data_IF_943353379681
#
_entry.id   IF_943353379681
#
_cell.length_a   1.000
_cell.length_b   1.000
_cell.length_c   1.000
_cell.angle_alpha   90.00
_cell.angle_beta   90.00
_cell.angle_gamma   90.00
#
_symmetry.space_group_name_H-M   'P 1'
#
loop_
_entity.id
_entity.type
_entity.pdbx_description
1 polymer ?
#
# COMPACT_ATOMS: atom_id res chain seq x y z
N UNK A 1 39.92 -9.52 -54.67
CA UNK A 1 40.23 -10.11 -53.83
C UNK A 1 41.41 -10.22 -52.64
N UNK A 2 41.29 -9.42 -51.62
CA UNK A 2 41.79 -9.83 -50.56
C UNK A 2 41.20 -8.59 -49.55
N UNK A 3 40.74 -9.35 -48.38
CA UNK A 3 40.10 -9.10 -47.13
C UNK A 3 41.65 -8.61 -45.99
N UNK A 4 41.42 -7.42 -45.86
CA UNK A 4 42.22 -7.11 -44.82
C UNK A 4 41.12 -6.57 -43.67
N UNK A 5 41.65 -7.08 -42.65
CA UNK A 5 40.59 -7.37 -41.28
C UNK A 5 41.65 -6.75 -40.47
N UNK A 6 41.35 -5.78 -39.62
CA UNK A 6 41.28 -4.73 -38.15
C UNK A 6 40.33 -4.31 -37.23
N UNK A 7 39.79 -4.96 -36.36
CA UNK A 7 38.96 -5.34 -35.77
C UNK A 7 38.61 -3.74 -34.62
N UNK A 8 37.86 -3.08 -34.83
CA UNK A 8 37.83 -2.15 -34.05
C UNK A 8 36.72 -2.76 -32.28
N UNK A 9 37.41 -3.25 -31.42
CA UNK A 9 37.20 -3.35 -30.36
C UNK A 9 36.89 -2.23 -29.65
N UNK A 10 35.52 -1.91 -30.11
CA UNK A 10 34.76 -0.84 -28.96
C UNK A 10 34.40 -1.59 -27.68
N UNK A 11 35.24 -1.47 -26.54
CA UNK A 11 34.83 -1.75 -25.21
C UNK A 11 34.09 -0.65 -24.92
N UNK A 12 32.65 -1.24 -24.84
CA UNK A 12 31.78 -0.59 -24.40
C UNK A 12 31.53 -1.03 -22.89
N UNK A 13 32.45 -0.61 -22.23
CA UNK A 13 32.14 -0.57 -20.41
C UNK A 13 30.88 -0.47 -19.96
N UNK A 14 30.90 -1.26 -19.78
CA UNK A 14 29.06 -1.85 -18.96
C UNK A 14 28.94 -0.46 -17.65
N UNK A 15 28.41 0.32 -18.17
CA UNK A 15 27.80 1.61 -17.25
C UNK A 15 26.64 1.23 -16.95
N UNK A 16 26.16 -0.43 -16.96
CA UNK A 16 24.68 -0.52 -15.94
C UNK A 16 24.84 0.30 -14.39
N UNK A 17 24.78 1.79 -15.03
CA UNK A 17 24.01 2.70 -13.78
C UNK A 17 22.74 1.60 -13.51
N UNK A 18 22.64 0.61 -12.72
CA UNK A 18 21.54 0.23 -11.87
C UNK A 18 21.52 1.35 -10.53
N UNK A 19 20.77 2.97 -11.39
CA UNK A 19 20.36 3.60 -10.57
C UNK A 19 19.27 2.67 -9.51
N UNK A 20 20.09 1.88 -8.43
CA UNK A 20 19.01 2.04 -7.14
C UNK A 20 18.23 3.65 -7.22
N UNK A 21 17.63 4.17 -8.07
CA UNK A 21 16.99 5.14 -7.55
C UNK A 21 15.68 4.11 -6.35
N UNK A 22 16.56 3.54 -4.80
CA UNK A 22 15.40 3.16 -4.11
C UNK A 22 14.29 3.67 -4.38
N UNK A 23 13.42 3.28 -5.21
CA UNK A 23 11.68 3.89 -5.30
C UNK A 23 11.50 3.55 -4.10
N UNK A 24 11.05 4.76 -3.05
CA UNK A 24 10.13 4.41 -1.68
C UNK A 24 9.32 4.20 -2.35
N UNK A 25 8.97 1.95 -1.51
CA UNK A 25 7.76 1.82 -2.27
C UNK A 25 6.51 2.64 -1.36
N UNK A 26 6.12 3.07 -0.33
CA UNK A 26 5.38 3.89 -0.02
C UNK A 26 5.19 5.49 -1.00
N UNK A 27 5.35 5.31 -2.60
CA UNK A 27 5.32 6.43 -3.32
C UNK A 27 4.07 6.85 -3.21
N UNK A 28 3.72 7.77 -4.08
CA UNK A 28 2.21 8.38 -4.67
C UNK A 28 1.17 7.63 -5.12
N UNK A 29 1.72 6.59 -5.86
CA UNK A 29 0.83 5.83 -6.86
C UNK A 29 0.34 4.57 -5.67
N UNK A 30 1.62 3.58 -4.71
CA UNK A 30 0.59 3.19 -3.66
C UNK A 30 -0.50 4.21 -2.63
N UNK A 31 -0.25 4.96 -2.49
CA UNK A 31 -0.51 6.05 -1.25
C UNK A 31 -2.26 6.06 -2.32
N UNK A 32 -1.94 6.50 -3.19
CA UNK A 32 -3.55 6.89 -4.51
C UNK A 32 -4.57 5.45 -4.36
N UNK A 33 -3.27 4.17 -4.84
CA UNK A 33 -4.10 3.00 -4.98
C UNK A 33 -4.67 2.29 -3.24
N UNK A 34 -4.02 2.73 -2.80
CA UNK A 34 -4.62 2.01 -1.33
C UNK A 34 -6.16 3.09 -0.88
N UNK A 35 -6.05 4.32 -0.83
CA UNK A 35 -7.52 4.96 -0.71
C UNK A 35 -8.37 4.49 -1.87
N UNK A 36 -8.46 4.33 -2.73
CA UNK A 36 -9.10 4.17 -3.97
C UNK A 36 -9.71 2.86 -3.70
N UNK A 37 -8.56 1.35 -3.96
CA UNK A 37 -9.12 0.66 -3.84
C UNK A 37 -9.82 0.15 -2.73
N UNK A 38 -9.43 0.80 -1.39
CA UNK A 38 -9.86 0.51 0.01
C UNK A 38 -11.74 0.92 -0.09
N UNK A 39 -11.25 2.19 -1.22
CA UNK A 39 -13.02 2.16 -1.07
C UNK A 39 -13.88 1.75 -2.31
N UNK A 40 -13.33 1.27 -3.11
CA UNK A 40 -13.98 0.66 -4.03
C UNK A 40 -14.05 -1.21 -2.93
N UNK A 41 -13.69 -1.86 -2.83
CA UNK A 41 -13.60 -2.67 -1.82
C UNK A 41 -14.39 -2.66 -0.77
N UNK A 42 -14.58 -1.73 -0.24
CA UNK A 42 -15.85 -1.44 0.37
C UNK A 42 -17.10 -1.78 0.20
N UNK A 43 -17.31 -1.07 -1.13
CA UNK A 43 -18.53 -0.90 -1.47
C UNK A 43 -18.70 -2.45 -2.38
N UNK A 44 -17.97 -3.19 -2.97
CA UNK A 44 -18.00 -4.82 -3.31
C UNK A 44 -18.07 -5.35 -2.01
N UNK A 45 -17.39 -5.22 -1.04
CA UNK A 45 -17.83 -6.24 0.18
C UNK A 45 -19.01 -6.00 1.50
N UNK A 46 -19.37 -4.46 1.17
CA UNK A 46 -20.69 -4.14 1.65
C UNK A 46 -22.06 -4.57 1.01
N UNK A 47 -21.55 -4.75 -0.08
CA UNK A 47 -23.22 -4.99 -0.87
C UNK A 47 -23.00 -6.37 -1.17
N UNK A 48 -21.98 -7.01 -1.91
CA UNK A 48 -22.27 -8.39 -1.97
C UNK A 48 -21.70 -9.33 -1.23
N UNK A 49 -20.88 -9.26 -0.14
CA UNK A 49 -20.28 -10.27 0.92
C UNK A 49 -20.93 -10.34 2.20
N UNK A 50 -20.95 -8.52 2.46
CA UNK A 50 -21.52 -9.04 4.07
C UNK A 50 -22.95 -8.08 4.37
N UNK A 51 -23.64 -8.20 3.20
CA UNK A 51 -25.33 -7.95 3.48
C UNK A 51 -25.69 -6.30 3.79
N UNK A 52 -24.65 -5.46 3.63
CA UNK A 52 -24.80 -4.74 3.92
C UNK A 52 -24.49 -4.00 5.31
N UNK A 53 -23.18 -4.50 6.03
CA UNK A 53 -23.13 -4.47 7.22
C UNK A 53 -21.52 -4.95 7.08
N UNK A 54 -20.88 -4.27 7.11
CA UNK A 54 -19.11 -4.59 7.37
C UNK A 54 -18.68 -5.06 8.40
N UNK A 55 -19.56 -5.01 9.80
CA UNK A 55 -19.00 -4.99 11.33
C UNK A 55 -18.44 -6.11 11.59
N UNK A 56 -18.28 -7.27 11.04
CA UNK A 56 -17.85 -8.68 11.11
C UNK A 56 -16.37 -8.33 9.66
N UNK A 57 -16.40 -7.77 9.67
CA UNK A 57 -15.02 -7.79 8.40
C UNK A 57 -14.11 -7.94 9.14
N UNK A 58 -12.86 -8.43 8.97
CA UNK A 58 -11.60 -8.71 9.39
C UNK A 58 -10.89 -8.25 8.72
N UNK A 59 -9.50 -8.38 9.29
CA UNK A 59 -8.22 -7.77 8.63
C UNK A 59 -7.81 -8.73 7.82
N UNK A 60 -7.90 -10.20 8.47
CA UNK A 60 -7.56 -11.61 7.28
C UNK A 60 -8.53 -11.78 6.49
N UNK A 61 -9.80 -11.62 6.26
CA UNK A 61 -10.46 -11.04 5.07
C UNK A 61 -10.78 -10.18 4.46
N UNK A 62 -10.32 -9.16 5.40
CA UNK A 62 -9.96 -8.03 3.99
C UNK A 62 -8.37 -8.62 2.79
N UNK A 63 -7.41 -9.20 4.10
CA UNK A 63 -6.04 -9.09 2.93
C UNK A 63 -6.22 -10.82 1.80
N UNK A 64 -6.92 -11.49 2.35
CA UNK A 64 -7.45 -12.75 1.55
C UNK A 64 -7.94 -12.19 0.35
N UNK A 65 -8.97 -11.32 0.29
CA UNK A 65 -10.54 -10.61 -0.67
C UNK A 65 -9.19 -10.12 -1.62
N UNK A 66 -8.21 -8.58 -1.18
CA UNK A 66 -7.67 -7.82 -2.20
C UNK A 66 -6.45 -8.58 -2.85
N UNK A 67 -5.60 -9.83 -2.27
CA UNK A 67 -4.83 -10.17 -2.73
C UNK A 67 -5.49 -11.38 -3.81
N UNK A 68 -6.68 -11.70 -3.69
CA UNK A 68 -7.65 -12.71 -4.76
C UNK A 68 -8.50 -11.42 -5.96
N UNK A 69 -9.02 -10.40 -5.49
CA UNK A 69 -9.53 -9.07 -6.61
C UNK A 69 -8.42 -7.97 -6.60
N UNK A 70 -7.40 -7.76 -6.51
CA UNK A 70 -6.78 -6.42 -6.51
C UNK A 70 -6.57 -6.34 -8.19
N UNK A 71 -6.95 -5.09 -8.68
CA UNK A 71 -7.77 -4.33 -9.45
C UNK A 71 -5.86 -4.18 -10.04
N UNK A 72 -5.92 -4.28 -11.60
CA UNK A 72 -4.78 -4.95 -12.66
C UNK A 72 -3.97 -3.41 -12.33
N UNK A 73 -4.63 -2.45 -12.00
CA UNK A 73 -3.88 -0.73 -11.89
C UNK A 73 -3.55 -0.57 -10.83
N UNK A 74 -4.01 -1.11 -9.57
CA UNK A 74 -3.55 -1.54 -8.29
C UNK A 74 -2.42 -2.81 -7.99
N UNK A 75 -1.82 -3.20 -9.06
CA UNK A 75 -1.18 -4.52 -9.06
C UNK A 75 0.14 -4.24 -7.94
N UNK A 76 0.19 -5.42 -6.76
CA UNK A 76 1.03 -5.44 -5.76
C UNK A 76 0.47 -4.45 -4.52
N UNK A 77 -0.32 -3.65 -4.79
CA UNK A 77 -0.44 -2.84 -3.43
C UNK A 77 -1.15 -4.24 -2.03
N UNK A 78 -1.09 -5.13 -2.64
CA UNK A 78 -1.86 -6.25 -1.82
C UNK A 78 -0.79 -6.92 -0.72
N UNK A 79 0.33 -6.49 -1.29
CA UNK A 79 1.57 -7.21 -0.80
C UNK A 79 2.09 -6.30 -0.48
N UNK A 80 2.39 -5.04 -0.23
CA UNK A 80 2.42 -3.67 0.38
C UNK A 80 2.16 -3.74 1.64
N UNK A 81 0.27 -3.95 1.35
CA UNK A 81 -0.51 -3.98 2.50
C UNK A 81 -0.25 -4.89 3.79
N UNK A 82 0.46 -6.29 3.09
CA UNK A 82 0.91 -7.20 4.11
C UNK A 82 2.25 -7.25 4.66
N UNK A 83 3.11 -5.89 4.15
CA UNK A 83 4.19 -6.04 4.50
C UNK A 83 4.82 -4.89 5.28
N UNK A 84 3.65 -4.59 5.48
CA UNK A 84 3.38 -3.45 6.86
C UNK A 84 3.99 -4.36 7.98
N UNK A 85 4.53 -3.63 9.04
CA UNK A 85 5.43 -4.01 10.16
C UNK A 85 4.30 -4.48 11.37
N UNK A 86 3.25 -4.05 11.18
CA UNK A 86 2.41 -3.89 12.62
C UNK A 86 0.89 -2.84 11.97
N UNK A 87 0.00 -3.65 11.93
CA UNK A 87 -1.42 -3.07 11.76
C UNK A 87 -2.71 -2.54 12.45
N UNK A 88 -3.82 -1.88 12.58
CA UNK A 88 -4.74 -1.98 13.46
C UNK A 88 -5.78 -1.87 12.28
N UNK A 89 -7.27 -2.51 12.56
CA UNK A 89 -7.73 -2.80 11.45
C UNK A 89 -9.16 -2.96 12.34
N UNK A 90 -10.36 -1.88 11.97
CA UNK A 90 -11.87 -2.11 12.81
C UNK A 90 -12.74 -1.19 11.37
N UNK A 91 -13.98 -2.78 11.52
CA UNK A 91 -14.97 -2.06 10.49
C UNK A 91 -15.94 -1.47 11.61
N UNK A 92 -17.26 -1.17 10.76
CA UNK A 92 -18.18 -0.37 10.87
C UNK A 92 -19.07 -1.39 10.02
N UNK A 93 -20.49 -0.64 10.60
CA UNK A 93 -21.44 -1.15 9.43
C UNK A 93 -21.01 -0.27 7.98
N UNK A 94 -20.65 0.15 7.65
CA UNK A 94 -20.88 1.14 6.01
C UNK A 94 -19.49 1.25 5.91
N UNK A 95 -18.20 0.92 6.71
CA UNK A 95 -17.01 1.13 6.42
C UNK A 95 -15.92 0.63 7.05
N UNK A 96 -14.38 0.39 6.78
CA UNK A 96 -13.60 0.19 7.29
C UNK A 96 -12.91 0.94 7.54
N UNK A 97 -11.67 1.11 8.60
CA UNK A 97 -10.39 1.78 8.91
C UNK A 97 -9.18 0.59 9.16
N UNK A 98 -8.44 1.17 8.64
CA UNK A 98 -6.98 0.39 8.56
C UNK A 98 -5.72 1.52 8.72
N UNK A 99 -5.18 0.94 9.65
CA UNK A 99 -3.62 2.08 10.22
C UNK A 99 -2.57 0.73 9.59
N UNK A 100 -1.49 1.53 9.20
CA UNK A 100 -0.50 0.28 8.68
C UNK A 100 0.79 1.23 9.26
N UNK A 101 1.79 0.48 9.96
CA UNK A 101 3.01 0.78 9.86
C UNK A 101 4.14 0.08 9.26
N UNK A 102 5.03 1.15 8.72
CA UNK A 102 6.02 0.46 8.01
C UNK A 102 7.57 1.26 9.00
N UNK A 103 8.38 0.07 8.87
CA UNK A 103 9.00 0.22 10.16
C UNK A 103 10.63 0.90 9.16
N UNK A 104 10.63 0.55 8.18
CA UNK A 104 11.73 1.09 7.70
C UNK A 104 11.98 1.99 6.70
N UNK A 105 10.73 2.97 6.67
CA UNK A 105 10.26 4.11 6.02
C UNK A 105 9.68 4.95 7.08
N UNK A 106 9.53 4.81 8.69
CA UNK A 106 8.92 5.00 9.73
C UNK A 106 7.83 5.93 9.68
N UNK A 107 7.29 5.30 8.99
CA UNK A 107 6.03 6.27 8.07
C UNK A 107 4.65 4.93 8.96
N UNK A 108 3.45 5.59 9.12
CA UNK A 108 2.21 5.64 9.87
C UNK A 108 1.28 6.16 8.21
N UNK A 109 0.29 4.99 7.96
CA UNK A 109 -0.68 5.31 6.96
C UNK A 109 -1.70 4.74 7.40
N UNK A 110 -2.75 5.28 7.41
CA UNK A 110 -3.91 5.63 7.54
C UNK A 110 -5.13 5.66 6.94
N UNK A 111 -5.89 4.95 6.74
CA UNK A 111 -7.36 4.72 5.63
C UNK A 111 -8.51 5.12 5.96
N UNK A 112 -9.39 5.80 5.74
CA UNK A 112 -11.05 5.48 6.29
C UNK A 112 -11.76 5.00 4.76
N UNK A 113 -12.21 3.87 4.43
CA UNK A 113 -12.59 3.11 3.10
C UNK A 113 -13.80 4.23 2.89
N UNK A 114 -14.48 4.81 3.05
CA UNK A 114 -15.92 5.76 3.03
C UNK A 114 -14.91 6.66 2.07
N UNK A 115 -14.22 7.17 1.77
CA UNK A 115 -13.64 7.85 0.52
C UNK A 115 -12.39 7.53 -0.26
N UNK A 116 -12.48 7.59 -1.77
CA UNK A 116 -11.01 7.00 -2.30
C UNK A 116 -10.04 8.13 -2.09
N UNK A 117 -9.75 8.93 -0.73
CA UNK A 117 -8.68 9.47 -0.39
C UNK A 117 -8.05 8.67 0.27
N UNK A 118 -6.46 8.49 0.56
CA UNK A 118 -6.12 8.36 1.86
C UNK A 118 -6.48 9.58 3.39
N UNK A 119 -6.59 9.21 4.18
CA UNK A 119 -6.91 10.35 5.32
C UNK A 119 -5.87 10.85 5.83
N UNK A 120 -4.33 9.90 5.95
CA UNK A 120 -3.51 10.50 6.61
C UNK A 120 -2.15 9.55 6.44
N UNK A 121 -1.21 10.39 5.83
CA UNK A 121 0.43 9.92 5.89
C UNK A 121 1.16 10.45 7.11
N UNK A 122 1.91 9.67 8.21
CA UNK A 122 2.62 10.63 9.35
C UNK A 122 4.22 9.89 8.64
N UNK A 123 4.95 10.62 8.53
CA UNK A 123 6.42 9.97 8.59
C UNK A 123 7.02 10.68 10.09
N UNK A 124 8.01 9.70 10.52
CA UNK A 124 8.25 10.51 12.17
C UNK A 124 10.10 10.06 12.08
N UNK A 125 10.70 11.07 12.82
CA UNK A 125 11.67 10.98 12.84
C UNK A 125 12.58 9.54 13.81
N UNK A 126 13.69 9.62 13.41
CA UNK A 126 14.09 8.20 13.87
C UNK A 126 14.74 7.94 15.81
N UNK A 127 13.88 9.54 16.37
CA UNK A 127 14.52 9.24 17.92
C UNK A 127 12.63 9.66 18.17
N UNK A 128 11.67 10.08 17.23
CA UNK A 128 10.29 9.54 17.74
C UNK A 128 9.90 8.36 18.21
N UNK A 129 9.06 8.53 19.16
CA UNK A 129 8.74 7.48 19.45
C UNK A 129 6.96 7.07 18.78
N UNK A 130 6.85 5.79 18.55
CA UNK A 130 5.49 5.71 17.69
C UNK A 130 4.37 5.57 17.99
N UNK A 131 3.57 6.31 17.26
CA UNK A 131 2.30 6.14 19.10
C UNK A 131 1.73 4.43 18.51
N UNK A 132 0.61 4.26 19.21
CA UNK A 132 -0.14 2.98 19.25
C UNK A 132 -1.10 3.50 17.68
N UNK A 133 -1.01 2.34 17.03
CA UNK A 133 -2.12 2.54 15.80
C UNK A 133 -3.46 2.56 16.19
N UNK A 134 -3.78 1.85 16.95
CA UNK A 134 -5.23 2.46 17.15
C UNK A 134 -5.55 3.84 17.59
N UNK A 135 -4.84 4.28 17.88
CA UNK A 135 -5.43 6.05 18.48
C UNK A 135 -5.68 7.09 17.12
N UNK A 136 -5.05 6.42 15.77
CA UNK A 136 -5.45 7.23 14.54
C UNK A 136 -6.97 6.24 14.01
N UNK A 137 -6.84 5.39 14.10
CA UNK A 137 -8.21 4.19 13.84
C UNK A 137 -9.23 5.06 14.62
N UNK A 138 -9.29 4.85 15.85
CA UNK A 138 -10.39 5.49 16.85
C UNK A 138 -11.02 7.14 16.38
N UNK A 139 -9.95 7.99 15.99
CA UNK A 139 -9.93 8.74 15.91
C UNK A 139 -11.12 9.06 14.45
N UNK A 140 -11.27 8.46 13.42
CA UNK A 140 -11.82 8.27 12.17
C UNK A 140 -13.33 7.69 12.34
N UNK A 141 -13.09 7.06 13.65
CA UNK A 141 -14.75 6.13 13.97
C UNK A 141 -15.11 7.13 14.60
N UNK A 142 -14.74 7.70 15.22
CA UNK A 142 -15.44 8.45 16.36
C UNK A 142 -15.95 10.12 15.73
N UNK A 143 -15.75 10.15 14.32
CA UNK A 143 -16.30 11.37 13.93
C UNK A 143 -17.76 10.95 13.04
#
# INVERSE_FOLDING_TARGET
MKFIIGILAVILISGCTCSTNLQNRLNQDYLSDLGSENNRLAGDLYLDYFNEDLSNLTYDYYLAFITKYEAPSAKGFSTLVKDADSHYFKAQKELFVLALYYKNENTIICDNSNTAFLDSVKTYSSNDTIPDLSKFVMKLISK
#
